data_IF_299279403900
#
_entry.id   IF_299279403900
#
_cell.length_a   1.000
_cell.length_b   1.000
_cell.length_c   1.000
_cell.angle_alpha   90.00
_cell.angle_beta   90.00
_cell.angle_gamma   90.00
#
_symmetry.space_group_name_H-M   'P 1'
#
loop_
_entity.id
_entity.type
_entity.pdbx_description
1 polymer ?
#
# COMPACT_ATOMS: atom_id res chain seq x y z
N UNK A 1 14.00 0.44 -6.80
CA UNK A 1 13.19 1.81 -6.26
C UNK A 1 12.13 0.76 -4.93
N UNK A 2 12.12 1.78 -3.86
CA UNK A 2 10.96 1.55 -2.89
C UNK A 2 9.76 2.44 -3.12
N UNK A 3 8.51 1.66 -2.29
CA UNK A 3 7.38 2.18 -2.78
C UNK A 3 6.31 2.19 -1.27
N UNK A 4 6.23 3.21 -0.85
CA UNK A 4 4.56 3.31 -0.17
C UNK A 4 3.24 3.60 -0.55
N UNK A 5 2.58 2.35 -0.77
CA UNK A 5 1.45 2.02 -1.58
C UNK A 5 0.26 1.97 -0.62
N UNK A 6 -0.56 3.13 -1.30
CA UNK A 6 -1.82 3.92 -0.13
C UNK A 6 -2.81 3.02 -0.62
N UNK A 7 -3.15 2.46 0.38
CA UNK A 7 -4.58 1.65 0.26
C UNK A 7 -5.79 2.71 0.80
N UNK A 8 -7.13 3.24 0.82
CA UNK A 8 -8.29 3.24 1.79
C UNK A 8 -9.58 3.00 1.88
N UNK A 9 -10.43 3.35 2.48
CA UNK A 9 -11.68 2.50 2.37
C UNK A 9 -12.43 3.27 1.19
N UNK A 10 -12.84 2.37 0.49
CA UNK A 10 -13.41 1.99 -0.80
C UNK A 10 -15.42 2.62 -0.88
N UNK A 11 -15.83 3.28 -1.57
CA UNK A 11 -16.87 3.06 -1.60
C UNK A 11 -17.82 2.26 -2.64
N UNK A 12 -18.40 1.65 -2.56
CA UNK A 12 -19.56 0.64 -3.01
C UNK A 12 -20.61 1.44 -3.56
N UNK A 13 -21.08 0.17 -3.51
CA UNK A 13 -23.13 0.68 -3.72
C UNK A 13 -23.44 1.36 -3.24
N UNK A 14 -24.89 2.65 -2.92
CA UNK A 14 -25.15 3.29 -1.69
C UNK A 14 -24.97 2.61 -0.63
N UNK A 15 -24.26 3.46 0.42
CA UNK A 15 -24.33 3.58 1.57
C UNK A 15 -23.31 2.43 2.02
N UNK A 16 -22.43 1.35 0.95
CA UNK A 16 -21.48 0.47 1.02
C UNK A 16 -20.25 1.23 1.56
N UNK A 17 -19.46 0.28 2.75
CA UNK A 17 -18.05 1.06 2.66
C UNK A 17 -17.22 -0.75 2.16
N UNK A 18 -16.47 -0.43 1.35
CA UNK A 18 -15.52 -1.79 1.25
C UNK A 18 -14.37 -0.96 2.42
N UNK A 19 -13.97 -2.16 3.12
CA UNK A 19 -12.92 -1.62 3.90
C UNK A 19 -11.47 -1.71 3.51
N UNK A 20 -10.52 -0.76 3.72
CA UNK A 20 -9.26 -0.98 2.72
C UNK A 20 -8.50 -1.68 3.04
N UNK A 21 -8.55 -2.68 4.23
CA UNK A 21 -7.81 -4.35 4.23
C UNK A 21 -8.31 -4.85 3.29
N UNK A 22 -9.84 -5.11 2.81
CA UNK A 22 -10.07 -6.00 2.02
C UNK A 22 -10.06 -5.56 0.80
N UNK A 23 -9.61 -4.20 0.49
CA UNK A 23 -9.27 -3.53 -1.09
C UNK A 23 -7.66 -4.29 -1.23
N UNK A 24 -7.09 -3.96 -0.10
CA UNK A 24 -5.21 -4.60 -0.05
C UNK A 24 -5.65 -6.08 -0.34
N UNK A 25 -6.18 -7.16 0.31
CA UNK A 25 -6.40 -8.25 0.05
C UNK A 25 -6.77 -8.91 -1.44
N UNK A 26 -7.98 -8.04 -1.91
CA UNK A 26 -8.22 -8.48 -2.93
C UNK A 26 -7.51 -8.14 -4.46
N UNK A 27 -6.34 -6.77 -3.94
CA UNK A 27 -5.12 -5.96 -5.34
C UNK A 27 -4.48 -7.24 -4.47
N UNK A 28 -3.77 -7.58 -3.66
CA UNK A 28 -2.82 -8.79 -3.47
C UNK A 28 -2.91 -10.18 -4.31
N UNK A 29 -4.66 -10.91 -4.01
CA UNK A 29 -5.19 -11.87 -4.48
C UNK A 29 -4.88 -11.75 -5.73
N UNK A 30 -5.21 -10.68 -6.30
CA UNK A 30 -4.69 -10.86 -8.58
C UNK A 30 -3.85 -10.57 -8.57
N UNK A 31 -2.79 -10.01 -7.72
CA UNK A 31 -1.51 -9.63 -7.96
C UNK A 31 -1.20 -8.33 -8.82
N UNK A 32 -1.95 -7.60 -8.50
CA UNK A 32 -2.58 -6.16 -9.08
C UNK A 32 -2.42 -4.84 -8.11
N UNK A 33 -1.82 -4.05 -8.13
CA UNK A 33 -1.28 -2.31 -7.91
C UNK A 33 -1.71 -1.44 -9.09
N UNK A 34 -3.44 -0.64 -8.84
CA UNK A 34 -3.80 0.26 -9.39
C UNK A 34 -3.13 1.97 -9.37
N UNK A 35 -3.51 2.63 -10.60
CA UNK A 35 -2.24 4.17 -10.03
C UNK A 35 -3.29 4.42 -11.29
N UNK A 36 -3.58 6.17 -11.32
CA UNK A 36 -3.88 7.24 -12.27
C UNK A 36 -2.76 7.28 -13.56
N UNK A 37 -3.45 7.54 -14.55
CA UNK A 37 -2.33 7.67 -15.75
C UNK A 37 -1.72 8.75 -15.74
N UNK A 38 -2.41 9.70 -14.51
CA UNK A 38 -1.29 11.34 -14.41
C UNK A 38 -0.34 11.08 -13.40
N UNK A 39 -0.37 9.74 -12.88
CA UNK A 39 0.75 9.23 -11.22
C UNK A 39 2.12 9.62 -12.18
N UNK A 40 3.10 11.05 -11.09
CA UNK A 40 3.96 11.22 -11.80
C UNK A 40 5.25 9.98 -12.24
N UNK A 41 4.80 9.32 -11.06
CA UNK A 41 5.99 8.24 -10.56
C UNK A 41 5.79 6.75 -11.96
N UNK A 42 4.78 6.99 -12.69
CA UNK A 42 4.23 5.88 -13.89
C UNK A 42 5.43 5.01 -14.31
N UNK A 43 6.39 6.14 -15.23
CA UNK A 43 6.87 5.57 -16.25
C UNK A 43 8.64 5.15 -15.23
N UNK A 44 8.10 5.38 -13.61
CA UNK A 44 9.47 4.66 -13.10
C UNK A 44 9.59 3.44 -12.45
N UNK A 45 8.07 2.78 -12.46
CA UNK A 45 7.85 1.27 -11.69
C UNK A 45 8.53 0.55 -12.65
N UNK A 46 9.45 -0.33 -12.20
CA UNK A 46 9.91 -1.31 -12.92
C UNK A 46 9.83 -2.80 -11.96
N UNK A 47 9.99 -4.15 -12.41
CA UNK A 47 10.09 -5.27 -12.03
C UNK A 47 11.42 -4.87 -11.88
N UNK A 48 11.12 -5.95 -10.08
CA UNK A 48 12.42 -5.48 -9.30
C UNK A 48 12.60 -4.51 -8.00
N UNK A 49 10.92 -3.51 -7.99
CA UNK A 49 11.05 -2.65 -7.12
C UNK A 49 10.31 -3.19 -6.14
N UNK A 50 10.67 -2.54 -4.79
CA UNK A 50 9.74 -3.28 -3.72
C UNK A 50 8.84 -2.09 -3.00
N UNK A 51 7.52 -2.80 -2.65
CA UNK A 51 6.22 -1.68 -1.82
C UNK A 51 6.67 -2.18 -0.42
N UNK A 52 5.66 -1.59 0.55
CA UNK A 52 4.89 -1.31 1.25
C UNK A 52 3.48 -1.03 1.14
N UNK A 53 3.57 -1.92 2.19
CA UNK A 53 1.38 -1.67 1.88
C UNK A 53 0.82 -0.40 3.16
N UNK A 54 0.19 0.68 2.57
CA UNK A 54 -0.29 1.57 3.83
C UNK A 54 -1.88 1.57 3.70
N UNK A 55 -2.36 0.79 4.71
CA UNK A 55 -3.80 1.04 4.48
C UNK A 55 -4.20 2.35 5.35
N UNK A 56 -4.85 3.11 5.53
CA UNK A 56 -5.55 3.77 5.66
C UNK A 56 -6.90 4.18 5.84
N UNK A 57 -8.09 3.54 7.01
CA UNK A 57 -9.00 3.50 6.98
C UNK A 57 -9.74 4.49 8.10
N UNK A 58 -10.77 4.50 8.38
CA UNK A 58 -11.57 4.97 9.89
C UNK A 58 -11.24 4.27 10.99
N UNK A 59 -10.86 3.08 11.23
CA UNK A 59 -10.24 2.06 12.12
C UNK A 59 -8.90 2.10 12.39
N UNK A 60 -8.64 3.01 11.49
CA UNK A 60 -6.66 3.26 11.85
C UNK A 60 -5.85 3.05 10.70
N UNK A 61 -4.78 3.24 10.99
CA UNK A 61 -3.81 3.59 9.78
C UNK A 61 -2.66 2.04 10.00
N UNK A 62 -2.22 1.60 9.37
CA UNK A 62 -1.15 0.73 9.64
C UNK A 62 -0.18 0.56 8.39
N UNK A 63 0.93 -0.19 8.44
CA UNK A 63 1.63 -1.33 7.22
C UNK A 63 1.01 -2.37 7.52
N UNK A 64 0.80 -3.07 6.51
CA UNK A 64 0.28 -4.21 6.22
C UNK A 64 0.80 -5.27 6.03
N UNK A 65 1.69 -5.23 5.39
CA UNK A 65 2.69 -6.00 4.63
C UNK A 65 3.49 -5.47 3.45
N UNK A 66 4.22 -6.26 2.84
CA UNK A 66 5.35 -6.18 1.56
C UNK A 66 4.69 -6.99 0.08
N UNK A 67 6.14 -6.12 -0.46
CA UNK A 67 5.36 -6.70 -1.71
C UNK A 67 6.93 -6.58 -2.99
N UNK A 68 6.95 -7.64 -3.76
CA UNK A 68 7.54 -6.92 -5.18
C UNK A 68 6.99 -6.97 -6.33
N UNK A 69 7.31 -6.02 -7.16
CA UNK A 69 6.91 -4.88 -8.15
C UNK A 69 7.26 -6.15 -9.42
N UNK A 70 6.07 -6.90 -10.02
CA UNK A 70 6.48 -7.83 -11.66
C UNK A 70 6.52 -7.55 -12.61
N UNK A 71 5.98 -6.22 -13.17
CA UNK A 71 5.51 -5.53 -14.45
C UNK A 71 5.81 -3.72 -13.99
N UNK A 72 5.83 -3.28 -15.71
CA UNK A 72 5.78 -1.88 -15.36
C UNK A 72 4.36 -2.03 -15.43
N UNK A 73 4.09 -0.34 -15.55
CA UNK A 73 2.67 -0.09 -15.54
C UNK A 73 2.12 -0.10 -16.97
N UNK A 74 0.63 -0.90 -16.66
CA UNK A 74 0.17 -1.19 -18.68
C UNK A 74 -1.06 0.24 -18.37
N UNK A 75 -1.72 0.54 -19.29
CA UNK A 75 -3.69 0.31 -19.01
C UNK A 75 -4.36 -0.94 -18.73
N UNK A 76 -5.41 -0.78 -17.79
CA UNK A 76 -5.96 -1.67 -17.29
C UNK A 76 -7.17 -2.44 -18.56
N UNK A 77 -6.51 -3.57 -18.78
CA UNK A 77 -7.35 -4.46 -19.87
C UNK A 77 -8.89 -5.13 -19.03
N UNK A 78 -9.94 -5.23 -20.08
CA UNK A 78 -11.10 -5.80 -19.41
C UNK A 78 -10.79 -6.87 -18.43
N UNK A 79 -9.92 -7.68 -18.19
CA UNK A 79 -9.63 -8.72 -17.30
C UNK A 79 -9.08 -8.04 -16.23
N UNK A 80 -8.57 -6.76 -15.94
CA UNK A 80 -8.53 -6.22 -14.62
C UNK A 80 -9.36 -5.46 -14.53
N UNK A 81 -9.95 -5.22 -15.64
CA UNK A 81 -11.27 -4.33 -15.29
C UNK A 81 -12.23 -4.84 -14.56
N UNK A 82 -12.67 -6.21 -14.75
CA UNK A 82 -13.45 -6.66 -14.01
C UNK A 82 -13.36 -7.21 -12.20
N UNK A 83 -12.20 -6.96 -12.13
CA UNK A 83 -11.83 -7.12 -10.39
C UNK A 83 -11.70 -6.09 -9.80
N UNK A 84 -11.61 -4.68 -10.13
CA UNK A 84 -11.87 -3.20 -9.72
C UNK A 84 -13.08 -3.30 -9.08
N UNK A 85 -13.34 -2.46 -7.60
CA UNK A 85 -14.37 -2.89 -7.19
C UNK A 85 -13.97 -1.32 -6.39
N UNK A 86 -15.30 -0.56 -6.01
CA UNK A 86 -15.59 0.61 -5.67
C UNK A 86 -14.44 1.82 -6.38
N UNK A 87 -15.29 3.15 -5.55
CA UNK A 87 -14.35 4.56 -5.77
C UNK A 87 -13.65 4.40 -4.66
N UNK A 88 -12.02 5.01 -4.42
CA UNK A 88 -11.88 5.89 -5.86
C UNK A 88 -10.66 4.94 -7.01
N UNK A 89 -10.87 3.30 -6.78
CA UNK A 89 -10.36 2.60 -7.77
C UNK A 89 -10.77 2.26 -9.16
N UNK A 90 -12.28 2.51 -9.24
CA UNK A 90 -12.69 3.21 -10.80
C UNK A 90 -12.58 4.47 -11.84
N UNK A 91 -11.96 4.91 -10.61
CA UNK A 91 -11.18 6.04 -11.64
C UNK A 91 -9.70 6.19 -12.27
N UNK A 92 -9.39 4.36 -11.61
CA UNK A 92 -7.69 4.32 -12.32
C UNK A 92 -7.54 3.82 -12.96
N UNK A 93 -7.12 4.06 -14.04
CA UNK A 93 -6.49 3.97 -15.52
C UNK A 93 -5.68 2.93 -16.00
N UNK A 94 -4.68 2.39 -14.75
CA UNK A 94 -3.24 1.68 -15.19
C UNK A 94 -3.52 0.65 -13.94
N UNK A 95 -2.48 -0.22 -14.09
CA UNK A 95 -2.14 -1.02 -13.35
C UNK A 95 -0.60 -1.56 -13.44
N UNK A 96 0.06 -2.38 -12.61
CA UNK A 96 1.21 -2.81 -12.85
C UNK A 96 1.02 -4.46 -12.03
N UNK A 97 2.04 -5.15 -12.10
CA UNK A 97 1.79 -6.19 -11.47
C UNK A 97 2.29 -6.35 -9.75
N UNK A 98 2.18 -7.18 -8.86
CA UNK A 98 2.52 -7.06 -7.70
C UNK A 98 2.91 -8.68 -7.20
N UNK A 99 3.61 -9.11 -6.36
CA UNK A 99 3.46 -10.03 -5.61
C UNK A 99 3.80 -9.95 -4.04
N UNK A 100 2.39 -9.83 -3.47
CA UNK A 100 2.45 -9.41 -1.84
C UNK A 100 2.02 -10.31 -0.88
N UNK A 101 2.93 -9.58 0.15
CA UNK A 101 2.24 -10.37 1.74
C UNK A 101 1.80 -10.15 2.69
N UNK A 102 0.91 -10.27 2.68
CA UNK A 102 0.08 -9.46 4.05
C UNK A 102 0.30 -10.13 5.77
N UNK A 103 0.94 -9.39 6.33
CA UNK A 103 1.18 -9.72 7.74
C UNK A 103 -0.30 -10.02 8.52
N UNK A 104 0.10 -10.89 9.37
CA UNK A 104 -0.95 -11.42 10.34
C UNK A 104 -0.91 -10.24 11.57
N UNK A 105 0.07 -9.44 12.04
CA UNK A 105 0.59 -8.23 12.86
C UNK A 105 1.04 -7.23 12.23
N UNK A 106 -0.25 -5.96 11.46
CA UNK A 106 0.10 -5.01 10.70
C UNK A 106 1.03 -3.95 11.59
N UNK A 107 1.70 -3.32 11.98
CA UNK A 107 2.18 -2.13 12.20
C UNK A 107 1.61 -0.90 12.05
N UNK A 108 1.36 -0.09 13.53
CA UNK A 108 1.07 1.03 13.60
C UNK A 108 1.11 2.26 12.95
N UNK A 109 0.77 2.61 11.98
CA UNK A 109 1.73 3.42 10.79
C UNK A 109 2.00 5.38 11.68
N UNK A 110 1.73 5.38 12.81
CA UNK A 110 2.16 6.70 13.77
C UNK A 110 3.64 6.33 14.00
N UNK A 111 3.89 4.82 14.37
CA UNK A 111 5.26 4.14 14.92
C UNK A 111 6.47 4.39 13.45
N UNK A 112 5.92 4.41 12.70
CA UNK A 112 7.22 4.43 11.59
C UNK A 112 6.97 5.97 10.83
N UNK A 113 5.93 6.41 9.91
CA UNK A 113 5.66 6.98 9.03
C UNK A 113 5.99 8.16 9.55
N UNK A 114 6.38 8.65 10.63
CA UNK A 114 6.52 10.08 10.99
C UNK A 114 8.16 9.99 10.93
N UNK A 115 8.60 8.88 11.27
CA UNK A 115 10.09 8.74 10.98
C UNK A 115 11.19 8.73 9.88
N UNK A 116 9.65 8.49 9.07
CA UNK A 116 10.16 8.31 7.07
C UNK A 116 11.02 9.84 6.68
N UNK A 117 12.11 10.07 6.02
CA UNK A 117 12.77 10.91 5.30
C UNK A 117 11.88 11.97 4.52
N UNK A 118 10.89 11.30 3.77
CA UNK A 118 9.96 12.55 2.80
C UNK A 118 8.72 13.12 3.97
N UNK A 119 8.48 12.58 5.00
CA UNK A 119 7.72 13.26 5.73
C UNK A 119 8.24 14.61 6.79
N UNK A 120 7.79 15.97 5.87
CA UNK A 120 8.81 17.09 6.53
C UNK A 120 8.17 17.09 7.89
N UNK A 121 6.57 17.65 8.23
CA UNK A 121 5.69 17.80 9.06
C UNK A 121 5.34 16.22 10.01
N UNK A 122 5.77 16.26 11.01
CA UNK A 122 5.78 14.78 11.79
C UNK A 122 4.16 14.76 12.68
N UNK A 123 3.84 15.94 12.91
CA UNK A 123 2.18 16.28 13.69
C UNK A 123 1.53 15.74 12.80
N UNK A 124 1.89 16.45 10.96
CA UNK A 124 0.71 16.20 10.02
C UNK A 124 0.85 15.41 9.04
N UNK A 125 1.94 14.38 9.54
CA UNK A 125 2.28 13.02 8.69
C UNK A 125 1.51 12.88 7.58
N UNK A 126 -0.14 12.82 7.71
CA UNK A 126 -0.86 11.77 6.49
C UNK A 126 -1.15 12.69 5.46
N UNK A 127 -1.07 13.78 5.82
CA UNK A 127 -1.50 14.68 4.48
C UNK A 127 0.00 14.42 3.59
N UNK A 128 0.88 13.94 3.64
CA UNK A 128 2.62 13.36 2.63
C UNK A 128 1.70 12.13 1.96
N UNK A 129 0.56 11.81 2.43
CA UNK A 129 -0.21 10.40 1.64
C UNK A 129 -1.16 10.46 0.82
N UNK A 130 -1.39 11.41 -0.07
CA UNK A 130 -2.35 11.84 -1.01
C UNK A 130 -1.98 11.23 -2.12
N UNK A 131 -2.30 10.31 -2.43
CA UNK A 131 -2.38 9.62 -3.98
C UNK A 131 -2.52 7.75 -3.70
N UNK A 132 -1.58 7.30 -4.87
CA UNK A 132 -2.02 5.49 -4.61
C UNK A 132 -0.28 5.39 -4.52
N UNK A 133 0.39 5.82 -4.69
CA UNK A 133 2.15 5.36 -4.96
C UNK A 133 2.79 6.63 -4.49
N UNK A 134 3.52 6.50 -3.45
CA UNK A 134 4.98 7.32 -3.18
C UNK A 134 6.27 6.58 -3.33
N UNK A 135 7.18 7.22 -3.57
CA UNK A 135 8.51 6.62 -3.75
C UNK A 135 9.42 6.85 -2.26
N UNK A 136 9.50 6.25 -1.69
CA UNK A 136 10.48 6.03 -0.53
C UNK A 136 11.73 5.20 -0.52
N UNK A 137 12.56 5.97 0.65
CA UNK A 137 14.32 5.78 0.58
C UNK A 137 14.50 4.26 0.72
N UNK A 138 15.53 3.82 0.28
CA UNK A 138 16.13 2.43 0.70
C UNK A 138 15.52 2.51 2.73
N UNK A 139 16.52 3.27 3.33
CA UNK A 139 16.27 3.49 4.71
C UNK A 139 14.85 3.47 5.47
N UNK A 140 14.22 4.03 4.68
CA UNK A 140 12.65 4.17 5.15
C UNK A 140 11.58 2.87 5.30
N UNK A 141 12.06 2.06 3.77
CA UNK A 141 12.04 0.69 3.51
C UNK A 141 12.33 -0.37 4.76
N UNK A 142 13.71 -0.10 4.74
CA UNK A 142 14.18 -0.40 5.70
C UNK A 142 14.13 -0.55 7.44
N UNK A 143 13.38 0.35 7.85
CA UNK A 143 12.85 1.53 8.92
C UNK A 143 11.62 0.80 9.04
N UNK A 144 10.82 0.03 8.14
CA UNK A 144 9.35 -0.73 8.24
C UNK A 144 9.83 -2.31 8.76
N UNK A 145 10.82 -2.93 8.29
CA UNK A 145 11.23 -3.80 7.88
C UNK A 145 11.40 -4.14 9.26
N UNK A 146 12.69 -3.83 9.86
CA UNK A 146 13.11 -3.99 11.32
C UNK A 146 11.77 -3.58 12.67
N UNK A 147 10.84 -2.70 12.18
CA UNK A 147 9.58 -2.92 13.54
C UNK A 147 8.69 -4.24 13.16
N UNK A 148 8.35 -4.09 11.64
CA UNK A 148 8.06 -5.79 11.64
C UNK A 148 8.53 -6.86 12.44
N UNK A 149 9.99 -6.96 12.17
CA UNK A 149 11.20 -8.42 12.84
C UNK A 149 10.20 -7.79 14.12
N UNK A 150 10.44 -6.68 14.89
CA UNK A 150 10.37 -6.66 16.50
C UNK A 150 9.10 -6.96 17.08
N UNK A 151 8.33 -7.04 15.98
CA UNK A 151 6.43 -7.41 16.63
C UNK A 151 6.81 -8.79 16.28
N UNK A 152 6.97 -9.48 15.22
CA UNK A 152 6.90 -10.84 15.19
C UNK A 152 7.82 -11.23 16.58
N UNK A 153 9.01 -10.85 17.33
CA UNK A 153 9.97 -11.19 18.07
C UNK A 153 8.80 -11.33 19.49
N UNK A 154 8.13 -9.93 19.82
CA UNK A 154 7.39 -9.74 20.95
C UNK A 154 6.28 -10.83 20.86
N UNK A 155 5.30 -11.05 19.67
CA UNK A 155 4.15 -11.82 19.36
C UNK A 155 4.18 -13.53 19.51
N UNK A 156 5.32 -13.73 19.66
CA UNK A 156 6.31 -15.17 19.75
C UNK A 156 6.59 -15.54 21.21
N UNK A 157 7.08 -14.68 21.98
CA UNK A 157 7.36 -15.05 23.01
C UNK A 157 5.86 -14.71 24.15
N UNK A 158 4.89 -14.25 23.83
CA UNK A 158 3.48 -14.13 24.56
C UNK A 158 2.75 -15.29 24.28
N UNK A 159 3.47 -16.52 23.28
CA UNK A 159 2.72 -17.79 22.95
C UNK A 159 3.51 -18.46 23.67
N UNK A 160 4.96 -18.58 24.07
CA UNK A 160 5.52 -19.35 24.80
C UNK A 160 5.51 -19.48 26.04
#
# INVERSE_FOLDING_TARGET
>A
MYWLMVVKDHRGAPREIIPAMQVLLTRVRHGVWLISAKNPYRKKIAPGDHGVFYVSSKRGRVIAGTCNIKSVAQPITPQIKSIIEGYPSGLLTHYFGIEGVIWANPIEASRVIPSMSFVKNKAKWSAYLQGTLHPITPEDYELVIRYQSQQDEVTSKDRA
#
